data_IF_897917253075
#
_entry.id   IF_897917253075
#
_cell.length_a   1.000
_cell.length_b   1.000
_cell.length_c   1.000
_cell.angle_alpha   90.00
_cell.angle_beta   90.00
_cell.angle_gamma   90.00
#
_symmetry.space_group_name_H-M   'P 1'
#
loop_
_entity.id
_entity.type
_entity.pdbx_description
1 polymer ?
#
# COMPACT_ATOMS: atom_id res chain seq x y z
N UNK A 1 35.20 -61.42 -27.49
CA UNK A 1 34.67 -59.59 -28.03
C UNK A 1 33.84 -59.38 -27.28
N UNK A 2 33.70 -58.58 -26.64
CA UNK A 2 32.73 -58.03 -26.11
C UNK A 2 31.45 -57.31 -27.19
N UNK A 3 30.31 -56.98 -26.95
CA UNK A 3 29.43 -56.97 -28.22
C UNK A 3 29.58 -55.40 -27.66
N UNK A 4 29.16 -54.58 -29.18
CA UNK A 4 29.01 -52.86 -29.14
C UNK A 4 28.19 -52.66 -28.03
N UNK A 5 28.03 -52.06 -27.46
CA UNK A 5 27.10 -50.78 -26.29
C UNK A 5 26.27 -50.49 -27.53
N UNK A 6 24.97 -51.40 -27.37
CA UNK A 6 23.81 -50.62 -28.43
C UNK A 6 23.22 -49.50 -27.23
N UNK A 7 23.18 -48.30 -28.08
CA UNK A 7 22.49 -46.93 -27.54
C UNK A 7 21.39 -47.75 -26.85
N UNK A 8 20.53 -47.21 -25.56
CA UNK A 8 19.60 -47.81 -25.13
C UNK A 8 18.39 -46.78 -25.91
N UNK A 9 17.55 -48.07 -26.12
CA UNK A 9 16.11 -46.86 -26.86
C UNK A 9 15.59 -46.07 -26.11
N UNK A 10 15.53 -45.42 -26.89
CA UNK A 10 14.60 -43.58 -25.60
C UNK A 10 13.16 -44.29 -24.99
N UNK A 11 12.94 -45.11 -25.52
CA UNK A 11 11.69 -45.89 -24.87
C UNK A 11 11.83 -46.32 -23.34
N UNK A 12 13.04 -47.34 -23.09
CA UNK A 12 13.45 -47.56 -22.31
C UNK A 12 14.62 -46.20 -21.32
N UNK A 13 14.94 -45.39 -21.41
CA UNK A 13 15.64 -44.63 -21.18
C UNK A 13 14.15 -43.55 -20.36
N UNK A 14 12.94 -43.25 -20.90
CA UNK A 14 12.17 -42.45 -20.52
C UNK A 14 11.38 -43.39 -19.23
N UNK A 15 11.61 -44.88 -19.52
CA UNK A 15 10.72 -45.55 -18.67
C UNK A 15 11.28 -45.63 -17.29
N UNK A 16 12.96 -45.45 -17.86
CA UNK A 16 13.69 -45.26 -16.09
C UNK A 16 13.52 -44.08 -15.54
N UNK A 17 13.44 -43.15 -16.02
CA UNK A 17 13.41 -41.64 -15.32
C UNK A 17 12.11 -41.92 -14.33
N UNK A 18 10.69 -42.28 -15.49
CA UNK A 18 9.63 -42.29 -14.23
C UNK A 18 9.47 -42.91 -13.67
N UNK A 19 10.08 -44.14 -13.48
CA UNK A 19 10.13 -45.05 -12.58
C UNK A 19 10.95 -45.04 -11.45
N UNK A 20 12.27 -44.49 -11.27
CA UNK A 20 13.12 -43.57 -10.56
C UNK A 20 12.39 -42.46 -9.73
N UNK A 21 11.66 -41.92 -10.69
CA UNK A 21 10.93 -40.15 -10.03
C UNK A 21 9.81 -41.33 -9.16
N UNK A 22 9.09 -42.23 -9.43
CA UNK A 22 8.15 -42.28 -8.67
C UNK A 22 8.53 -43.32 -7.58
N UNK A 23 9.99 -43.87 -7.84
CA UNK A 23 10.56 -44.83 -6.50
C UNK A 23 10.74 -43.58 -5.40
N UNK A 24 11.09 -42.80 -6.06
CA UNK A 24 11.83 -41.39 -4.98
C UNK A 24 10.00 -40.81 -4.60
N UNK A 25 9.50 -40.35 -5.28
CA UNK A 25 8.55 -40.20 -4.78
C UNK A 25 7.87 -41.09 -3.64
N UNK A 26 7.79 -42.22 -3.82
CA UNK A 26 7.49 -43.12 -3.17
C UNK A 26 8.02 -43.28 -1.70
N UNK A 27 9.38 -42.96 -1.85
CA UNK A 27 9.65 -42.56 -0.81
C UNK A 27 9.14 -41.81 0.72
N UNK A 28 8.78 -42.02 1.30
CA UNK A 28 8.23 -41.54 2.50
C UNK A 28 9.16 -40.68 3.68
N UNK A 29 8.59 -39.78 4.30
CA UNK A 29 9.63 -38.83 5.02
C UNK A 29 10.89 -39.48 6.00
N UNK A 30 10.63 -41.12 6.08
CA UNK A 30 11.81 -41.58 6.64
C UNK A 30 13.07 -42.04 5.89
N UNK A 31 12.81 -41.75 5.01
CA UNK A 31 13.77 -42.83 3.71
C UNK A 31 14.79 -41.50 2.71
N UNK A 32 15.16 -41.02 3.27
CA UNK A 32 16.03 -39.57 2.35
C UNK A 32 17.40 -40.56 2.20
N UNK A 33 18.18 -41.56 2.94
CA UNK A 33 19.19 -41.81 2.47
C UNK A 33 19.12 -42.72 1.22
N UNK A 34 18.08 -43.05 1.28
CA UNK A 34 17.60 -44.25 -0.35
C UNK A 34 17.23 -43.09 -1.24
N UNK A 35 16.79 -42.09 -1.06
CA UNK A 35 16.70 -40.94 -1.92
C UNK A 35 17.87 -40.39 -2.70
N UNK A 36 18.81 -39.86 -1.81
CA UNK A 36 20.19 -39.64 -2.37
C UNK A 36 21.21 -40.62 -3.27
N UNK A 37 20.39 -42.27 -2.79
CA UNK A 37 21.36 -43.14 -3.74
C UNK A 37 21.03 -42.99 -4.99
N UNK A 38 19.03 -43.05 -4.71
CA UNK A 38 18.58 -43.11 -6.21
C UNK A 38 19.13 -41.50 -7.33
N UNK A 39 19.20 -41.12 -6.81
CA UNK A 39 19.64 -39.68 -7.36
C UNK A 39 20.83 -39.73 -8.05
N UNK A 40 21.99 -40.64 -6.64
CA UNK A 40 23.10 -40.95 -7.73
C UNK A 40 23.26 -41.63 -8.71
N UNK A 41 22.40 -42.96 -8.25
CA UNK A 41 22.06 -43.94 -9.79
C UNK A 41 21.32 -43.71 -11.21
N UNK A 42 20.53 -42.72 -10.83
CA UNK A 42 20.17 -41.21 -12.28
C UNK A 42 21.21 -40.66 -12.53
N UNK A 43 21.83 -39.79 -12.16
CA UNK A 43 23.01 -38.90 -12.69
C UNK A 43 23.82 -40.07 -13.20
N UNK A 44 24.25 -41.26 -12.82
CA UNK A 44 25.74 -42.27 -12.61
C UNK A 44 24.65 -42.71 -14.48
N UNK A 45 23.52 -43.20 -14.73
CA UNK A 45 22.97 -43.34 -16.13
C UNK A 45 22.75 -42.42 -16.83
N UNK A 46 23.45 -40.84 -16.66
CA UNK A 46 23.03 -39.79 -17.30
C UNK A 46 21.48 -39.46 -17.59
N UNK A 47 21.16 -39.76 -16.76
CA UNK A 47 19.36 -39.31 -16.86
C UNK A 47 18.96 -38.17 -16.11
N UNK A 48 18.35 -36.92 -16.38
CA UNK A 48 18.48 -35.66 -15.83
C UNK A 48 17.00 -35.94 -14.81
N UNK A 49 17.71 -35.33 -13.49
CA UNK A 49 16.40 -35.03 -12.74
C UNK A 49 15.29 -33.72 -13.22
N UNK A 50 14.15 -34.32 -12.90
CA UNK A 50 13.12 -33.33 -12.87
C UNK A 50 12.60 -32.67 -11.28
N UNK A 51 11.16 -31.81 -11.56
CA UNK A 51 10.86 -31.05 -10.69
C UNK A 51 10.18 -32.08 -9.36
N UNK A 52 9.77 -33.72 -10.41
CA UNK A 52 9.32 -34.16 -9.22
C UNK A 52 10.88 -34.70 -8.24
N UNK A 53 11.42 -35.38 -8.82
CA UNK A 53 12.71 -35.98 -8.26
C UNK A 53 13.29 -34.83 -7.23
N UNK A 54 13.90 -34.06 -7.39
CA UNK A 54 14.13 -32.64 -6.23
C UNK A 54 12.90 -32.53 -5.35
N UNK A 55 12.01 -32.02 -5.52
CA UNK A 55 10.66 -31.95 -4.45
C UNK A 55 10.54 -33.12 -3.65
N UNK A 56 10.43 -34.45 -4.17
CA UNK A 56 10.70 -35.69 -3.36
C UNK A 56 12.21 -35.53 -2.38
N UNK A 57 13.37 -35.30 -3.07
CA UNK A 57 14.16 -35.28 -1.99
C UNK A 57 14.43 -34.59 -1.39
N UNK A 58 13.78 -33.16 -1.52
CA UNK A 58 13.45 -32.12 -0.41
C UNK A 58 12.90 -32.08 0.14
N UNK A 59 11.67 -32.98 0.39
CA UNK A 59 10.62 -32.93 1.05
C UNK A 59 11.20 -34.67 2.04
N UNK A 60 11.92 -34.87 1.58
CA UNK A 60 12.45 -36.41 2.83
C UNK A 60 13.56 -36.02 3.47
N UNK A 61 14.67 -35.09 3.20
CA UNK A 61 15.73 -34.69 3.69
C UNK A 61 15.20 -33.81 4.80
N UNK A 62 13.62 -32.60 4.74
CA UNK A 62 13.20 -31.54 5.30
C UNK A 62 12.73 -32.64 6.62
N UNK A 63 11.91 -33.83 6.92
CA UNK A 63 11.23 -34.70 7.74
C UNK A 63 12.23 -34.74 7.99
N UNK A 64 13.31 -35.47 7.36
CA UNK A 64 14.21 -35.84 8.04
C UNK A 64 15.42 -35.37 9.43
N UNK A 65 15.02 -33.63 9.44
CA UNK A 65 15.73 -32.64 10.24
C UNK A 65 17.05 -32.54 9.92
N UNK A 66 17.24 -33.13 8.17
CA UNK A 66 18.46 -32.56 7.55
C UNK A 66 19.01 -31.59 6.71
N UNK A 67 18.22 -30.29 7.46
CA UNK A 67 18.25 -29.03 6.41
C UNK A 67 19.65 -28.49 5.81
N UNK A 68 20.61 -29.01 6.13
CA UNK A 68 22.42 -28.74 5.65
C UNK A 68 21.81 -29.81 3.82
N UNK A 69 21.26 -30.71 4.23
CA UNK A 69 21.52 -31.41 2.73
C UNK A 69 19.63 -30.32 1.43
N UNK A 70 19.01 -30.36 2.77
CA UNK A 70 17.75 -30.16 2.16
C UNK A 70 18.16 -28.67 1.27
N UNK A 71 18.67 -27.82 1.78
CA UNK A 71 19.41 -26.80 1.11
C UNK A 71 20.02 -26.87 -0.07
N UNK A 72 20.92 -27.56 0.27
CA UNK A 72 22.32 -27.95 -0.88
C UNK A 72 21.48 -28.05 -2.30
N UNK A 73 20.53 -28.91 -1.89
CA UNK A 73 19.71 -29.54 -2.49
C UNK A 73 18.08 -28.81 -3.65
N UNK A 74 18.03 -27.78 -2.84
CA UNK A 74 17.30 -26.85 -3.32
C UNK A 74 18.07 -25.80 -4.11
N UNK A 75 19.05 -25.47 -3.52
CA UNK A 75 20.05 -24.70 -4.74
C UNK A 75 20.47 -25.02 -6.00
N UNK A 76 20.76 -26.99 -5.53
CA UNK A 76 21.00 -27.27 -6.93
C UNK A 76 20.39 -27.39 -8.03
N UNK A 77 18.61 -27.79 -7.43
CA UNK A 77 17.90 -27.73 -8.29
C UNK A 77 17.61 -26.12 -9.17
N UNK A 78 17.74 -24.87 -8.04
CA UNK A 78 17.91 -23.65 -8.95
C UNK A 78 18.93 -23.77 -9.75
N UNK A 79 19.67 -23.70 -9.43
CA UNK A 79 21.02 -24.24 -10.57
C UNK A 79 20.80 -24.66 -11.68
N UNK A 80 20.50 -25.32 -11.60
CA UNK A 80 19.59 -26.32 -12.72
C UNK A 80 18.74 -25.50 -13.54
N UNK A 81 17.87 -24.61 -13.47
CA UNK A 81 16.75 -23.71 -13.95
C UNK A 81 15.28 -24.18 -13.45
N UNK A 82 15.38 -25.39 -12.56
CA UNK A 82 14.06 -26.30 -12.50
C UNK A 82 13.48 -25.49 -11.33
N UNK A 83 12.15 -24.93 -12.32
CA UNK A 83 11.35 -23.98 -11.21
C UNK A 83 11.28 -25.00 -9.74
N UNK A 84 12.09 -24.61 -8.54
CA UNK A 84 11.33 -25.22 -7.13
C UNK A 84 9.85 -24.96 -7.15
N UNK A 85 9.38 -25.74 -7.00
CA UNK A 85 7.56 -25.48 -6.81
C UNK A 85 7.48 -24.91 -5.16
N UNK A 86 6.38 -24.58 -4.90
CA UNK A 86 6.21 -24.13 -3.84
C UNK A 86 6.16 -25.17 -2.17
N UNK A 87 6.24 -26.08 -2.57
CA UNK A 87 5.88 -27.42 -1.83
C UNK A 87 7.68 -27.94 -1.57
N UNK A 88 8.35 -27.45 -2.14
CA UNK A 88 9.81 -27.64 -1.93
C UNK A 88 10.20 -26.55 -0.84
N UNK A 89 9.80 -25.55 -1.08
CA UNK A 89 10.32 -24.03 -0.75
C UNK A 89 10.30 -23.95 1.15
N UNK A 90 8.58 -24.23 0.94
CA UNK A 90 7.85 -24.27 2.29
C UNK A 90 8.30 -25.32 3.08
N UNK A 91 8.60 -26.57 3.23
CA UNK A 91 8.82 -27.94 3.62
C UNK A 91 10.49 -27.38 3.89
N UNK A 92 11.07 -26.92 3.38
CA UNK A 92 12.76 -26.26 4.13
C UNK A 92 12.69 -25.62 4.94
N UNK A 93 11.67 -24.96 5.07
CA UNK A 93 11.00 -23.89 6.10
C UNK A 93 11.01 -24.09 7.23
N UNK A 94 10.02 -25.10 6.82
CA UNK A 94 9.01 -25.44 8.13
C UNK A 94 10.26 -26.32 8.83
N UNK A 95 11.76 -27.04 8.69
CA UNK A 95 12.92 -27.95 8.38
C UNK A 95 13.99 -27.37 9.30
N UNK A 96 14.12 -26.35 8.45
CA UNK A 96 14.76 -24.79 9.29
C UNK A 96 14.31 -23.83 10.86
N UNK A 97 13.16 -23.85 10.81
CA UNK A 97 12.65 -23.53 11.70
C UNK A 97 12.58 -24.18 13.00
N UNK A 98 12.62 -25.60 12.93
CA UNK A 98 12.41 -26.72 13.68
C UNK A 98 14.18 -26.82 14.58
N UNK A 99 14.46 -26.62 13.48
CA UNK A 99 16.19 -26.52 13.64
C UNK A 99 16.87 -25.66 14.25
N UNK A 100 15.97 -24.53 14.11
CA UNK A 100 16.68 -23.04 15.15
C UNK A 100 15.80 -22.79 16.27
N UNK A 101 14.91 -23.89 16.50
CA UNK A 101 13.96 -24.04 17.94
C UNK A 101 15.01 -24.94 18.40
N UNK A 102 16.10 -25.75 18.16
CA UNK A 102 17.36 -26.30 19.08
C UNK A 102 18.38 -25.49 19.88
N UNK A 103 18.64 -25.77 21.22
CA UNK A 103 19.05 -25.04 21.84
C UNK A 103 20.50 -25.21 21.62
N UNK A 104 21.13 -25.28 20.49
CA UNK A 104 22.35 -25.74 20.03
C UNK A 104 22.60 -24.65 18.87
N UNK A 105 21.68 -24.12 18.06
CA UNK A 105 21.42 -23.75 16.98
C UNK A 105 22.58 -22.65 16.42
N UNK A 106 23.07 -23.31 15.45
CA UNK A 106 25.03 -22.00 14.95
C UNK A 106 24.05 -20.37 14.54
N UNK A 107 24.15 -20.07 14.68
CA UNK A 107 24.15 -18.62 13.88
C UNK A 107 23.91 -18.12 12.77
N UNK A 108 24.92 -19.34 11.83
CA UNK A 108 24.44 -19.33 10.10
C UNK A 108 23.30 -19.90 9.84
N UNK A 109 22.44 -20.37 11.22
CA UNK A 109 21.08 -21.33 10.85
C UNK A 109 20.11 -20.22 10.49
N UNK A 110 20.35 -19.47 11.34
CA UNK A 110 19.47 -17.39 11.29
C UNK A 110 19.91 -16.55 9.47
N UNK A 111 20.76 -17.14 9.61
CA UNK A 111 21.47 -16.37 8.24
C UNK A 111 20.45 -17.22 7.01
N UNK A 112 20.60 -18.58 7.41
CA UNK A 112 19.96 -19.75 6.13
C UNK A 112 18.53 -19.27 5.84
N UNK A 113 17.76 -19.11 7.38
CA UNK A 113 16.23 -18.90 7.55
C UNK A 113 16.03 -17.59 6.91
N UNK A 114 16.62 -16.00 7.09
CA UNK A 114 16.09 -15.27 6.27
C UNK A 114 16.72 -15.31 4.62
N UNK A 115 17.46 -16.18 4.21
CA UNK A 115 17.62 -15.88 2.60
C UNK A 115 16.19 -16.96 2.05
N UNK A 116 15.96 -18.13 3.01
CA UNK A 116 14.93 -19.02 2.81
C UNK A 116 13.71 -18.02 2.59
N UNK A 117 13.41 -17.54 3.75
CA UNK A 117 12.34 -16.24 3.13
C UNK A 117 12.24 -14.74 2.16
N UNK A 118 13.36 -15.10 1.30
CA UNK A 118 13.21 -14.01 0.37
C UNK A 118 13.04 -14.73 -0.66
N UNK A 119 13.84 -16.01 -0.62
CA UNK A 119 12.99 -16.68 -1.98
C UNK A 119 11.46 -17.46 -1.87
N UNK A 120 11.15 -17.32 -1.12
CA UNK A 120 9.62 -17.90 -1.04
C UNK A 120 9.01 -16.66 -1.34
N UNK A 121 9.56 -15.45 -0.99
CA UNK A 121 8.52 -14.08 -1.01
C UNK A 121 8.85 -13.95 -2.81
N UNK A 122 9.98 -14.49 -3.54
CA UNK A 122 10.16 -14.28 -5.00
C UNK A 122 9.13 -15.35 -5.78
N UNK A 123 9.29 -16.37 -5.17
CA UNK A 123 8.43 -17.40 -5.85
C UNK A 123 6.87 -17.47 -5.78
N UNK A 124 6.68 -16.89 -4.56
CA UNK A 124 5.07 -16.69 -4.53
C UNK A 124 4.75 -15.32 -5.00
N UNK A 125 5.80 -14.58 -5.40
CA UNK A 125 5.17 -13.07 -6.57
C UNK A 125 5.07 -13.97 -7.59
N UNK A 126 5.32 -15.18 -8.57
CA UNK A 126 5.24 -15.54 -10.08
C UNK A 126 4.17 -16.70 -10.29
N UNK A 127 3.58 -17.21 -9.07
CA UNK A 127 2.52 -18.63 -9.60
C UNK A 127 1.68 -17.97 -8.12
N UNK A 128 0.23 -17.93 -8.87
CA UNK A 128 -0.99 -18.37 -8.36
C UNK A 128 -1.57 -17.69 -7.11
N UNK A 129 -2.63 -16.87 -6.98
CA UNK A 129 -3.33 -16.47 -5.77
C UNK A 129 -4.41 -17.22 -5.13
N UNK A 130 -4.14 -18.62 -4.86
CA UNK A 130 -4.86 -19.29 -4.95
C UNK A 130 -4.84 -20.41 -2.98
N UNK A 131 -3.18 -20.22 -3.36
CA UNK A 131 -2.82 -21.04 -1.89
C UNK A 131 -2.81 -19.70 -0.66
N UNK A 132 -3.64 -18.68 -0.57
CA UNK A 132 -3.21 -17.59 0.16
C UNK A 132 -4.57 -17.90 1.55
N UNK A 133 -5.42 -18.89 0.93
CA UNK A 133 -6.73 -19.43 1.79
C UNK A 133 -6.77 -20.73 3.07
N UNK A 134 -5.16 -20.69 3.41
CA UNK A 134 -4.54 -21.99 4.31
C UNK A 134 -3.42 -21.53 5.22
N UNK A 135 -3.46 -20.37 5.35
CA UNK A 135 -2.40 -20.21 6.78
C UNK A 135 -3.23 -18.81 7.33
N UNK A 136 -3.98 -19.64 8.03
CA UNK A 136 -4.54 -18.78 9.01
C UNK A 136 -4.06 -18.50 10.48
N UNK A 137 -3.84 -17.61 11.37
CA UNK A 137 -3.14 -17.46 12.49
C UNK A 137 -1.85 -16.56 13.07
N UNK A 138 -0.87 -17.48 13.05
CA UNK A 138 0.58 -16.76 12.76
C UNK A 138 1.11 -15.71 12.15
N UNK A 139 0.89 -15.70 10.48
CA UNK A 139 0.74 -14.80 9.98
C UNK A 139 0.39 -12.84 10.28
N UNK A 140 -0.33 -12.88 10.91
CA UNK A 140 -0.80 -11.00 11.41
C UNK A 140 0.64 -10.69 12.47
N UNK A 141 0.78 -11.68 13.27
CA UNK A 141 1.93 -10.88 14.12
C UNK A 141 3.50 -11.47 13.45
N UNK A 142 3.67 -12.27 12.07
CA UNK A 142 4.79 -11.87 11.65
C UNK A 142 5.62 -11.00 10.94
N UNK A 143 3.95 -10.95 10.08
CA UNK A 143 3.84 -9.45 8.94
C UNK A 143 4.37 -8.22 9.83
N UNK A 144 3.92 -7.63 10.80
CA UNK A 144 4.15 -7.05 11.67
C UNK A 144 5.02 -6.59 11.69
N UNK A 145 6.24 -8.24 12.32
CA UNK A 145 7.45 -8.09 12.89
C UNK A 145 8.23 -7.89 11.34
N UNK A 146 7.75 -8.56 10.23
CA UNK A 146 8.94 -8.13 9.50
C UNK A 146 8.96 -6.99 8.25
N UNK A 147 7.67 -6.16 8.73
CA UNK A 147 7.45 -5.06 9.08
C UNK A 147 8.42 -3.95 9.74
N UNK A 148 8.53 -4.38 10.98
CA UNK A 148 9.16 -4.15 11.93
C UNK A 148 10.09 -3.72 11.52
N UNK A 149 11.23 -5.30 11.05
CA UNK A 149 12.82 -5.57 10.73
C UNK A 149 13.12 -4.91 9.35
N UNK A 150 11.78 -4.53 8.36
CA UNK A 150 12.38 -4.01 6.54
C UNK A 150 12.65 -2.71 7.11
N UNK A 151 11.48 -1.88 8.26
CA UNK A 151 11.86 -0.49 8.68
C UNK A 151 13.14 -0.87 9.55
N UNK A 152 14.08 -1.58 9.95
CA UNK A 152 15.17 -1.44 11.07
C UNK A 152 16.42 -1.56 10.28
N UNK A 153 16.36 -2.68 8.76
CA UNK A 153 17.35 -2.40 7.67
C UNK A 153 17.48 -1.73 7.01
N UNK A 154 16.37 -0.62 6.49
CA UNK A 154 16.32 0.38 5.64
C UNK A 154 16.83 1.73 6.31
N UNK A 155 16.96 1.64 7.89
CA UNK A 155 17.37 2.89 8.29
C UNK A 155 18.56 2.51 8.84
N UNK A 156 19.50 1.33 8.82
CA UNK A 156 20.53 1.36 8.44
C UNK A 156 21.41 1.56 7.68
N UNK A 157 21.19 2.10 6.22
CA UNK A 157 21.24 1.80 5.16
C UNK A 157 21.19 3.52 4.34
N UNK A 158 20.35 4.33 5.20
CA UNK A 158 19.35 5.58 4.44
C UNK A 158 20.52 6.51 4.70
N UNK A 159 20.70 7.45 3.35
CA UNK A 159 21.42 8.50 3.25
C UNK A 159 21.09 9.69 4.52
N UNK A 160 21.88 9.99 4.82
CA UNK A 160 21.18 11.48 5.77
C UNK A 160 20.05 12.27 5.55
N UNK A 161 20.17 12.30 4.30
CA UNK A 161 18.68 13.11 3.27
C UNK A 161 17.47 12.36 3.27
N UNK A 162 17.18 11.01 3.54
CA UNK A 162 16.50 10.30 3.49
C UNK A 162 15.69 9.75 4.93
N UNK A 163 16.63 10.25 5.86
CA UNK A 163 16.12 10.05 7.06
C UNK A 163 15.11 11.25 7.91
N UNK A 164 15.33 12.69 7.04
CA UNK A 164 14.53 13.81 7.73
C UNK A 164 13.42 13.44 6.19
N UNK A 165 13.31 12.85 5.67
CA UNK A 165 11.86 12.67 4.27
C UNK A 165 10.77 11.83 5.41
N UNK A 166 11.33 10.43 5.86
CA UNK A 166 10.76 9.84 6.80
C UNK A 166 10.51 10.11 8.15
N UNK A 167 11.02 11.31 8.30
CA UNK A 167 11.22 11.78 9.85
C UNK A 167 9.68 12.96 9.46
N UNK A 168 9.55 13.85 8.41
CA UNK A 168 8.86 14.48 7.59
C UNK A 168 7.27 13.86 7.84
N UNK A 169 7.52 12.63 7.13
CA UNK A 169 6.26 11.72 6.60
C UNK A 169 5.72 11.20 7.92
N UNK A 170 6.66 10.61 9.19
CA UNK A 170 6.15 10.34 10.64
C UNK A 170 5.68 11.32 11.41
N UNK A 171 5.97 12.36 11.65
CA UNK A 171 5.27 13.65 11.88
C UNK A 171 4.04 14.05 11.17
N UNK A 172 3.97 13.52 10.26
CA UNK A 172 2.23 14.20 9.39
C UNK A 172 1.61 13.33 9.54
N UNK A 173 1.95 11.94 9.82
CA UNK A 173 0.75 10.78 9.89
C UNK A 173 0.67 11.31 11.49
N UNK A 174 1.32 11.26 12.23
CA UNK A 174 1.12 11.67 13.69
C UNK A 174 0.04 12.91 13.94
N UNK A 175 0.37 13.73 13.26
CA UNK A 175 -0.70 14.78 13.48
C UNK A 175 -1.98 14.69 12.37
N UNK A 176 -1.84 13.98 11.39
CA UNK A 176 -3.04 13.54 11.04
C UNK A 176 -3.90 12.76 11.83
N UNK A 177 -3.70 12.00 12.33
CA UNK A 177 -4.20 11.05 13.71
C UNK A 177 -4.81 11.70 14.58
N UNK A 178 -4.07 12.76 14.91
CA UNK A 178 -4.49 13.49 16.22
C UNK A 178 -5.81 14.57 15.46
N UNK A 179 -5.74 14.93 14.50
CA UNK A 179 -6.52 15.39 14.15
C UNK A 179 -7.79 14.84 13.63
N UNK A 180 -7.90 13.43 13.23
CA UNK A 180 -9.23 12.71 12.95
C UNK A 180 -9.96 12.47 14.51
N UNK A 181 -8.95 12.07 15.43
CA UNK A 181 -9.56 12.77 17.20
C UNK A 181 -10.29 13.59 17.06
N UNK A 182 -9.59 14.50 17.05
CA UNK A 182 -10.00 15.92 17.11
C UNK A 182 -11.25 16.30 16.87
N UNK A 183 -11.24 15.81 15.18
CA UNK A 183 -12.20 16.03 14.70
C UNK A 183 -13.82 15.34 15.13
N UNK A 184 -13.17 14.03 15.38
CA UNK A 184 -14.31 12.92 16.25
C UNK A 184 -14.95 13.26 17.26
N UNK A 185 -14.11 13.73 17.98
CA UNK A 185 -14.64 14.26 19.39
C UNK A 185 -15.69 15.77 19.10
N UNK A 186 -15.14 16.21 17.95
CA UNK A 186 -15.53 17.74 18.15
C UNK A 186 -16.74 17.63 17.28
N UNK A 187 -17.45 16.81 16.17
CA UNK A 187 -18.80 16.38 15.83
C UNK A 187 -19.51 15.43 16.46
N UNK A 188 -18.99 15.07 17.40
CA UNK A 188 -20.43 14.17 18.06
C UNK A 188 -21.35 15.40 18.93
N UNK A 189 -21.44 16.80 19.18
CA UNK A 189 -21.97 18.20 19.54
C UNK A 189 -23.32 18.43 18.51
N UNK A 190 -22.97 18.36 17.53
CA UNK A 190 -23.30 19.81 16.15
C UNK A 190 -23.81 18.83 14.89
N UNK A 191 -24.59 20.05 14.54
CA UNK A 191 -24.97 19.95 13.10
C UNK A 191 -24.05 19.68 12.23
N UNK A 192 -23.08 20.07 12.51
CA UNK A 192 -21.77 19.70 11.74
C UNK A 192 -21.39 18.38 11.65
N UNK A 193 -22.03 17.65 12.41
CA UNK A 193 -21.66 16.00 12.28
C UNK A 193 -21.22 15.49 11.06
N UNK A 194 -22.16 15.37 9.87
CA UNK A 194 -21.76 14.53 8.94
C UNK A 194 -20.58 15.24 8.51
N UNK A 195 -20.21 16.31 8.16
CA UNK A 195 -18.93 16.87 7.71
C UNK A 195 -17.43 16.19 8.85
N UNK A 196 -17.39 16.71 9.93
CA UNK A 196 -16.70 16.07 10.63
C UNK A 196 -16.24 14.52 10.75
N UNK A 197 -17.26 13.54 10.23
CA UNK A 197 -17.11 12.56 10.50
C UNK A 197 -16.42 12.13 9.19
N UNK A 198 -16.91 12.67 7.97
CA UNK A 198 -15.92 13.10 6.35
C UNK A 198 -14.47 12.94 6.58
N UNK A 199 -14.64 14.25 7.35
CA UNK A 199 -12.94 14.87 7.68
C UNK A 199 -12.33 13.64 8.69
N UNK A 200 -12.67 12.76 9.73
CA UNK A 200 -12.03 11.79 10.42
C UNK A 200 -11.61 10.71 9.04
N UNK A 201 -12.65 10.59 8.81
CA UNK A 201 -11.69 9.54 7.36
C UNK A 201 -10.99 9.67 6.31
N UNK A 202 -11.36 11.16 6.35
CA UNK A 202 -10.17 11.79 5.15
C UNK A 202 -8.80 11.64 6.31
N UNK A 203 -8.64 12.29 7.26
CA UNK A 203 -7.44 12.31 8.13
C UNK A 203 -7.06 10.96 8.49
N UNK A 204 -8.11 10.09 8.52
CA UNK A 204 -7.58 8.88 8.91
C UNK A 204 -6.73 7.98 7.49
N UNK A 205 -7.52 8.19 6.06
CA UNK A 205 -6.87 7.67 5.27
C UNK A 205 -5.06 8.35 4.87
N UNK A 206 -5.22 9.95 5.27
CA UNK A 206 -3.91 10.21 4.76
C UNK A 206 -2.91 10.20 5.71
N UNK A 207 -3.56 9.74 7.29
CA UNK A 207 -2.12 9.39 8.36
C UNK A 207 -1.72 8.19 8.37
N UNK A 208 -3.03 7.38 7.47
CA UNK A 208 -2.56 5.87 7.34
C UNK A 208 -1.80 5.77 5.84
N UNK A 209 -1.65 6.67 5.09
CA UNK A 209 -0.75 6.67 4.18
C UNK A 209 0.96 7.33 3.96
N UNK A 210 0.78 8.14 5.23
CA UNK A 210 1.72 9.00 5.74
C UNK A 210 2.57 8.11 6.44
N UNK A 211 2.06 7.08 7.03
CA UNK A 211 2.32 5.69 8.06
C UNK A 211 2.89 4.78 7.01
N UNK A 212 2.61 4.43 6.02
CA UNK A 212 2.61 3.67 4.92
C UNK A 212 4.00 4.25 4.15
N UNK A 213 4.60 5.68 3.54
CA UNK A 213 5.36 5.98 3.16
C UNK A 213 6.59 6.45 4.18
N UNK A 214 6.21 6.56 5.31
CA UNK A 214 7.54 7.05 6.24
C UNK A 214 7.99 5.28 6.44
N UNK A 215 7.17 4.36 6.35
CA UNK A 215 7.85 2.90 6.29
C UNK A 215 8.47 2.56 4.90
N UNK A 216 8.02 3.12 3.73
CA UNK A 216 8.97 3.17 2.65
C UNK A 216 8.18 2.26 1.91
N UNK A 217 6.67 2.01 2.18
CA UNK A 217 6.02 1.04 1.58
C UNK A 217 5.12 1.93 0.31
N UNK A 218 5.20 0.99 -1.01
CA UNK A 218 5.14 1.61 -2.36
C UNK A 218 5.61 2.44 -2.43
N UNK A 219 6.93 2.80 -2.50
CA UNK A 219 7.98 3.69 -2.81
C UNK A 219 8.88 2.81 -4.11
N UNK A 220 8.64 3.43 -5.40
CA UNK A 220 9.16 3.36 -6.77
C UNK A 220 10.56 4.57 -7.14
N UNK A 221 11.46 4.24 -8.26
CA UNK A 221 12.68 4.95 -8.35
C UNK A 221 12.25 5.23 -10.02
N UNK A 222 12.23 6.31 -9.77
CA UNK A 222 11.91 6.95 -11.57
C UNK A 222 12.86 8.54 -11.91
N UNK A 223 13.57 7.51 -12.79
CA UNK A 223 14.54 8.93 -12.97
C UNK A 223 15.76 9.11 -11.58
N UNK A 224 15.97 7.97 -10.83
CA UNK A 224 16.62 8.41 -9.61
C UNK A 224 15.93 9.40 -8.49
N UNK A 225 14.89 9.87 -8.44
CA UNK A 225 13.94 10.20 -7.20
C UNK A 225 12.67 9.27 -7.07
N UNK A 226 12.71 9.18 -5.65
CA UNK A 226 11.41 8.40 -4.67
C UNK A 226 10.18 9.14 -5.41
N UNK A 227 8.81 8.00 -6.05
CA UNK A 227 7.63 7.98 -6.62
C UNK A 227 6.95 7.50 -5.17
N UNK A 228 6.47 8.09 -4.46
CA UNK A 228 5.33 7.72 -3.35
C UNK A 228 4.34 7.45 -3.98
N UNK A 229 3.91 6.11 -4.36
CA UNK A 229 2.36 5.44 -4.99
C UNK A 229 1.54 5.64 -3.82
N UNK A 230 1.59 5.95 -2.28
CA UNK A 230 0.86 5.87 -1.35
C UNK A 230 0.14 7.17 -1.71
N UNK A 231 1.11 8.01 -1.91
CA UNK A 231 0.07 9.44 -2.00
C UNK A 231 -1.07 9.90 -3.08
N UNK A 232 -0.75 9.10 -3.99
CA UNK A 232 -1.81 9.28 -5.17
C UNK A 232 -3.24 8.17 -4.74
N UNK A 233 -3.10 6.96 -4.03
CA UNK A 233 -4.12 5.85 -3.57
C UNK A 233 -4.58 7.14 -2.70
N UNK A 234 -3.80 7.65 -1.56
CA UNK A 234 -4.65 8.70 -0.42
C UNK A 234 -5.37 9.70 -1.32
N UNK A 235 -5.16 10.38 -2.34
CA UNK A 235 -5.42 11.86 -2.73
C UNK A 235 -6.93 11.05 -3.53
N UNK A 236 -6.84 9.87 -4.11
CA UNK A 236 -7.92 9.25 -4.96
C UNK A 236 -8.63 9.01 -4.02
N UNK A 237 -8.92 8.85 -2.81
CA UNK A 237 -10.16 8.44 -1.56
C UNK A 237 -10.45 10.14 -0.98
N UNK A 238 -9.09 11.17 -0.79
CA UNK A 238 -9.17 12.32 0.05
C UNK A 238 -9.96 12.89 -0.50
N UNK A 239 -9.67 13.39 -1.94
CA UNK A 239 -10.04 14.59 -3.08
C UNK A 239 -11.34 14.03 -3.41
N UNK A 240 -11.67 12.91 -3.19
CA UNK A 240 -12.97 12.26 -3.72
C UNK A 240 -13.90 12.76 -2.58
N UNK A 241 -13.45 12.32 -1.65
CA UNK A 241 -14.16 12.68 -0.22
C UNK A 241 -14.98 14.09 0.35
N UNK A 242 -13.26 14.67 0.12
CA UNK A 242 -13.71 16.56 0.12
C UNK A 242 -14.46 16.90 -0.64
N UNK A 243 -14.71 16.60 -2.09
CA UNK A 243 -15.47 17.20 -2.64
C UNK A 243 -16.79 16.57 -2.91
N UNK A 244 -17.49 15.58 -2.30
CA UNK A 244 -18.37 14.49 -1.45
C UNK A 244 -18.55 16.09 -0.68
N UNK A 245 -17.74 16.37 -0.02
CA UNK A 245 -18.73 17.31 1.64
C UNK A 245 -18.79 18.58 0.70
N UNK A 246 -18.21 19.09 -0.16
CA UNK A 246 -18.35 20.64 -0.75
C UNK A 246 -20.14 20.07 -1.86
N UNK A 247 -20.32 18.85 -2.20
CA UNK A 247 -21.47 18.71 -2.82
C UNK A 247 -22.61 18.22 -1.71
N UNK A 248 -22.48 18.21 -0.63
CA UNK A 248 -23.41 17.47 0.40
C UNK A 248 -23.23 19.48 1.09
N UNK A 249 -23.00 20.50 1.26
CA UNK A 249 -22.83 21.14 1.63
C UNK A 249 -24.19 22.09 0.67
N UNK A 250 -24.06 21.91 -0.84
CA UNK A 250 -24.82 22.15 -2.14
C UNK A 250 -26.19 21.30 -1.70
N UNK A 251 -26.31 19.88 -1.37
CA UNK A 251 -27.38 19.39 -1.76
C UNK A 251 -27.27 19.05 -2.88
N UNK A 252 -26.13 18.85 -4.03
CA UNK A 252 -26.02 18.71 -5.60
C UNK A 252 -26.24 17.07 -5.44
N UNK A 253 -27.28 16.74 -7.03
CA UNK A 253 -27.27 15.52 -6.88
C UNK A 253 -26.47 14.48 -7.13
N UNK A 254 -27.01 13.33 -7.41
CA UNK A 254 -25.66 12.30 -7.15
C UNK A 254 -25.04 12.50 -8.84
N UNK A 255 -25.61 12.64 -9.41
CA UNK A 255 -25.18 12.55 -10.63
C UNK A 255 -23.79 13.68 -11.25
N UNK A 256 -24.36 14.52 -10.37
CA UNK A 256 -23.42 15.75 -10.72
C UNK A 256 -22.20 15.92 -9.57
N UNK A 257 -22.52 15.07 -8.51
CA UNK A 257 -21.51 14.69 -7.56
C UNK A 257 -20.68 13.45 -8.16
N UNK A 258 -21.34 12.41 -8.18
CA UNK A 258 -20.39 11.33 -9.53
C UNK A 258 -19.68 11.78 -10.69
N UNK A 259 -19.78 13.00 -11.21
CA UNK A 259 -19.16 13.48 -12.73
C UNK A 259 -17.97 14.41 -11.56
N UNK A 260 -17.99 14.95 -10.67
CA UNK A 260 -17.06 16.28 -10.04
C UNK A 260 -16.07 14.65 -9.62
N UNK A 261 -16.46 13.83 -9.02
CA UNK A 261 -15.48 12.75 -8.12
C UNK A 261 -15.22 12.28 -9.52
N UNK A 262 -15.70 11.49 -10.89
CA UNK A 262 -14.71 10.99 -11.79
C UNK A 262 -13.44 12.07 -12.33
N UNK A 263 -13.95 13.13 -12.50
CA UNK A 263 -12.82 14.27 -12.89
C UNK A 263 -12.18 14.11 -12.35
N UNK A 264 -12.15 14.37 -10.82
CA UNK A 264 -11.16 14.44 -10.11
C UNK A 264 -10.18 13.03 -10.06
N UNK A 265 -10.85 11.81 -9.94
CA UNK A 265 -9.84 10.37 -10.00
C UNK A 265 -9.12 10.70 -11.08
N UNK A 266 -10.01 10.57 -12.36
CA UNK A 266 -9.10 11.00 -13.32
C UNK A 266 -7.94 11.69 -13.55
N UNK A 267 -7.98 13.13 -12.59
CA UNK A 267 -7.05 13.75 -12.80
C UNK A 267 -5.88 12.91 -11.65
N UNK A 268 -5.88 12.33 -11.01
CA UNK A 268 -5.19 11.76 -9.56
C UNK A 268 -4.36 10.79 -10.72
N UNK A 269 -5.06 9.93 -11.33
CA UNK A 269 -4.64 9.01 -12.20
C UNK A 269 -3.43 9.52 -13.39
N UNK A 270 -4.31 10.65 -14.15
CA UNK A 270 -2.78 11.33 -14.92
C UNK A 270 -1.67 11.80 -14.02
N UNK A 271 -1.99 12.19 -13.07
CA UNK A 271 -0.95 12.69 -12.28
C UNK A 271 0.11 11.26 -11.83
N UNK A 272 -0.06 10.35 -10.94
CA UNK A 272 0.22 8.70 -11.24
C UNK A 272 1.02 8.75 -12.52
N UNK A 273 0.48 8.56 -13.95
CA UNK A 273 0.81 8.23 -14.68
C UNK A 273 2.07 9.20 -15.47
N UNK A 274 1.97 10.37 -15.22
CA UNK A 274 3.05 11.49 -15.18
C UNK A 274 4.41 11.16 -14.17
N UNK A 275 4.21 11.03 -13.42
CA UNK A 275 5.42 10.19 -11.86
C UNK A 275 6.15 8.88 -12.22
N UNK A 276 5.23 8.23 -12.97
CA UNK A 276 5.76 7.18 -13.30
C UNK A 276 6.09 6.91 -14.65
N UNK A 277 6.00 8.16 -15.27
CA UNK A 277 6.23 7.66 -16.83
C UNK A 277 8.09 8.32 -16.50
N UNK A 278 8.76 7.14 -17.29
CA UNK A 278 10.44 7.15 -18.30
C UNK A 278 10.66 8.27 -18.79
N UNK A 279 9.42 8.87 -19.69
CA UNK A 279 10.01 9.57 -21.23
C UNK A 279 9.50 10.86 -20.71
N UNK A 280 9.86 11.88 -20.97
CA UNK A 280 9.85 13.23 -21.15
C UNK A 280 8.71 13.30 -21.50
N UNK A 281 8.28 13.37 -22.58
CA UNK A 281 7.04 13.18 -23.54
C UNK A 281 6.25 12.99 -22.55
N UNK A 282 6.15 11.78 -22.41
CA UNK A 282 4.92 10.80 -21.68
C UNK A 282 4.69 11.80 -20.10
N UNK A 283 5.81 12.04 -19.19
CA UNK A 283 6.20 13.02 -18.38
C UNK A 283 5.03 14.68 -18.52
N UNK A 284 5.32 14.89 -19.58
CA UNK A 284 4.52 16.36 -19.72
C UNK A 284 3.14 16.01 -20.61
N UNK A 285 2.95 15.44 -20.87
CA UNK A 285 1.75 14.77 -21.68
C UNK A 285 0.64 14.71 -20.46
N UNK A 286 1.20 13.32 -19.53
CA UNK A 286 0.21 13.07 -18.97
C UNK A 286 -0.41 14.44 -17.49
N UNK A 287 0.89 15.05 -17.17
CA UNK A 287 0.50 16.16 -16.25
C UNK A 287 -0.21 17.65 -16.84
N UNK A 288 -0.26 17.61 -18.46
CA UNK A 288 -0.99 18.50 -19.51
C UNK A 288 -2.60 18.16 -19.26
N UNK A 289 -2.58 16.60 -19.09
CA UNK A 289 -3.83 16.12 -19.62
C UNK A 289 -4.60 16.60 -17.54
N UNK A 290 -3.47 15.93 -16.64
CA UNK A 290 -4.37 16.42 -15.47
C UNK A 290 -4.27 17.70 -15.11
N UNK A 291 -3.88 18.82 -15.65
CA UNK A 291 -4.01 19.64 -15.61
C UNK A 291 -5.39 20.61 -16.29
N UNK A 292 -5.75 19.85 -17.13
CA UNK A 292 -7.11 20.13 -18.22
C UNK A 292 -8.21 19.17 -17.14
N UNK A 293 -8.09 18.27 -16.44
CA UNK A 293 -9.01 18.26 -15.27
C UNK A 293 -8.67 18.74 -14.58
N UNK A 294 -7.94 19.32 -13.74
CA UNK A 294 -7.93 20.11 -12.74
C UNK A 294 -9.07 21.14 -13.00
N UNK A 295 -8.38 22.22 -14.50
CA UNK A 295 -9.61 23.40 -14.72
C UNK A 295 -11.03 22.55 -14.66
N UNK A 296 -11.40 21.69 -15.35
CA UNK A 296 -12.49 21.15 -15.49
C UNK A 296 -13.42 21.01 -14.65
N UNK A 297 -12.58 20.87 -13.99
CA UNK A 297 -12.86 19.89 -12.23
C UNK A 297 -13.68 21.40 -11.46
N UNK A 298 -12.40 22.73 -11.40
CA UNK A 298 -12.56 24.08 -10.96
C UNK A 298 -13.83 24.53 -11.64
N UNK A 299 -13.86 24.48 -13.03
CA UNK A 299 -15.49 25.09 -13.86
C UNK A 299 -16.09 24.08 -13.36
N UNK A 300 -16.26 23.25 -13.41
CA UNK A 300 -17.62 22.30 -13.17
C UNK A 300 -17.68 22.75 -11.56
N UNK A 301 -16.95 22.82 -10.69
CA UNK A 301 -17.47 22.80 -9.15
C UNK A 301 -17.95 24.52 -8.82
N UNK A 302 -18.02 25.63 -9.81
CA UNK A 302 -17.92 27.00 -9.72
C UNK A 302 -19.35 27.35 -10.72
N UNK A 303 -19.37 26.58 -11.88
CA UNK A 303 -20.71 26.76 -12.82
C UNK A 303 -21.63 25.80 -12.37
N UNK A 304 -20.97 24.24 -12.09
CA UNK A 304 -22.23 23.33 -12.24
C UNK A 304 -23.04 23.60 -10.67
N UNK A 305 -21.84 23.28 -10.10
CA UNK A 305 -22.43 23.35 -8.17
C UNK A 305 -22.84 24.38 -7.71
N UNK A 306 -22.29 25.62 -8.14
CA UNK A 306 -22.65 27.01 -8.01
C UNK A 306 -24.25 27.25 -8.58
N UNK A 307 -24.55 26.64 -9.46
CA UNK A 307 -25.66 27.07 -10.08
C UNK A 307 -27.08 26.32 -9.60
N UNK A 308 -26.97 25.20 -9.68
CA UNK A 308 -27.62 24.00 -8.28
C UNK A 308 -28.30 24.79 -7.22
N UNK A 309 -27.58 25.68 -6.88
CA UNK A 309 -27.52 26.17 -5.36
C UNK A 309 -28.02 27.65 -5.29
N UNK A 310 -27.57 28.70 -6.20
CA UNK A 310 -28.43 29.91 -6.41
C UNK A 310 -29.40 29.57 -6.42
N UNK A 311 -30.47 28.73 -7.23
CA UNK A 311 -31.43 28.32 -7.29
C UNK A 311 -32.07 27.48 -5.95
N UNK A 312 -31.59 27.55 -4.98
CA UNK A 312 -32.58 27.30 -3.93
C UNK A 312 -31.98 28.51 -2.30
N UNK A 313 -31.66 29.80 -2.58
CA UNK A 313 -31.29 31.07 -1.80
C UNK A 313 -30.53 30.51 -0.40
N UNK A 314 -30.23 31.54 0.17
CA UNK A 314 -29.72 31.52 1.59
C UNK A 314 -27.83 31.36 1.97
N UNK A 315 -27.69 31.73 3.31
CA UNK A 315 -27.27 31.88 3.79
C UNK A 315 -25.92 30.63 3.18
N UNK A 316 -26.27 29.69 3.26
CA UNK A 316 -25.00 28.63 2.73
C UNK A 316 -24.72 28.85 1.41
N UNK A 317 -24.73 29.53 0.77
CA UNK A 317 -23.88 30.41 -0.54
C UNK A 317 -22.63 30.54 -0.02
N UNK A 318 -22.78 31.79 1.09
CA UNK A 318 -21.21 32.32 1.56
C UNK A 318 -20.42 31.18 1.83
N UNK A 319 -21.06 29.98 2.85
CA UNK A 319 -20.60 29.22 2.94
C UNK A 319 -19.33 28.28 2.06
N UNK A 320 -20.27 27.79 1.48
CA UNK A 320 -19.96 27.48 0.19
C UNK A 320 -18.97 27.92 -0.38
N UNK A 321 -19.17 29.04 -1.00
CA UNK A 321 -17.93 29.47 -2.25
C UNK A 321 -16.86 30.29 -1.39
N UNK A 322 -16.84 30.00 0.07
CA UNK A 322 -15.46 30.51 0.99
C UNK A 322 -14.88 29.08 1.17
N UNK A 323 -15.03 28.30 1.38
CA UNK A 323 -14.88 26.96 1.82
C UNK A 323 -14.19 26.56 0.08
N UNK A 324 -14.65 26.43 -1.06
CA UNK A 324 -14.48 25.90 -2.05
C UNK A 324 -13.48 26.60 -2.20
N UNK A 325 -13.25 28.13 -2.70
CA UNK A 325 -12.36 29.28 -2.58
C UNK A 325 -10.91 28.87 -2.15
N UNK A 326 -11.11 28.94 -1.14
CA UNK A 326 -9.83 28.45 0.08
C UNK A 326 -9.72 26.97 -0.48
N UNK A 327 -10.16 25.85 -0.76
CA UNK A 327 -10.08 24.19 -1.34
C UNK A 327 -8.90 24.81 -2.42
N UNK A 328 -9.79 24.92 -3.51
CA UNK A 328 -8.53 24.98 -4.39
C UNK A 328 -7.41 26.39 -4.51
N UNK A 329 -7.78 27.03 -4.01
CA UNK A 329 -6.48 28.10 -3.64
C UNK A 329 -5.49 26.97 -3.39
N UNK A 330 -5.58 26.29 -2.06
CA UNK A 330 -5.07 25.57 -1.91
C UNK A 330 -4.50 24.68 -2.91
N UNK A 331 -5.26 23.78 -3.21
CA UNK A 331 -4.89 22.76 -4.55
C UNK A 331 -4.09 23.16 -5.73
N UNK A 332 -4.22 24.63 -5.81
CA UNK A 332 -3.05 24.97 -6.71
C UNK A 332 -1.61 24.99 -6.75
N UNK A 333 -1.23 24.47 -5.46
CA UNK A 333 0.12 24.52 -5.10
C UNK A 333 0.46 22.94 -5.77
N UNK A 334 -0.47 21.77 -5.58
CA UNK A 334 -0.06 20.82 -5.94
C UNK A 334 0.40 20.66 -7.09
N UNK A 335 0.46 21.13 -8.46
CA UNK A 335 0.77 20.96 -9.26
C UNK A 335 2.26 21.95 -9.92
N UNK A 336 1.99 22.95 -8.97
CA UNK A 336 3.43 23.85 -8.99
C UNK A 336 4.36 23.12 -8.14
N UNK A 337 4.34 22.02 -6.74
CA UNK A 337 5.04 21.56 -6.21
C UNK A 337 5.37 20.34 -7.38
N UNK A 338 4.67 19.75 -7.96
CA UNK A 338 4.26 18.57 -8.82
C UNK A 338 5.72 19.00 -10.39
N UNK A 339 5.16 19.94 -10.33
CA UNK A 339 5.87 20.68 -11.85
C UNK A 339 7.63 21.16 -11.69
N UNK A 340 7.72 21.55 -10.03
CA UNK A 340 8.98 21.90 -9.96
C UNK A 340 9.84 20.55 -9.47
N UNK A 341 9.21 19.74 -9.00
CA UNK A 341 9.19 18.30 -8.15
C UNK A 341 9.66 17.42 -9.31
N UNK A 342 8.72 16.32 -9.22
CA UNK A 342 8.43 15.27 -10.49
C UNK A 342 8.80 16.09 -11.63
N UNK A 343 8.20 16.50 -12.39
CA UNK A 343 8.85 17.04 -13.81
C UNK A 343 9.97 17.87 -14.15
N UNK A 344 10.65 18.42 -13.56
CA UNK A 344 12.45 19.53 -13.49
C UNK A 344 12.99 19.03 -12.44
N UNK A 345 12.81 18.47 -11.90
CA UNK A 345 13.52 18.07 -10.56
C UNK A 345 14.42 19.79 -9.99
N UNK A 346 13.87 20.51 -10.00
CA UNK A 346 14.06 22.18 -10.02
C UNK A 346 14.21 22.09 -8.05
N UNK A 347 13.47 21.00 -7.64
CA UNK A 347 13.54 21.59 -6.04
C UNK A 347 14.35 20.21 -5.69
N UNK A 348 14.60 20.10 -4.65
CA UNK A 348 15.12 18.74 -3.60
C UNK A 348 13.76 17.79 -3.11
N UNK A 349 14.30 16.54 -3.02
CA UNK A 349 12.92 15.77 -2.83
C UNK A 349 12.64 16.11 -1.41
N UNK A 350 13.22 16.55 -0.75
CA UNK A 350 12.74 16.98 1.20
C UNK A 350 12.04 18.21 0.90
N UNK A 351 12.33 19.19 0.15
CA UNK A 351 11.41 20.09 -0.25
C UNK A 351 9.80 19.75 -0.64
N UNK A 352 9.96 18.60 -1.89
CA UNK A 352 8.83 18.23 -2.24
C UNK A 352 7.74 17.42 -1.11
N UNK A 353 8.53 17.03 -0.82
CA UNK A 353 7.74 15.75 0.39
C UNK A 353 7.36 17.19 1.43
N UNK A 354 8.19 17.93 2.13
CA UNK A 354 7.86 19.03 2.84
C UNK A 354 6.93 20.04 2.10
N UNK A 355 6.25 20.04 1.25
CA UNK A 355 5.69 20.95 0.45
C UNK A 355 4.48 20.10 0.93
N UNK A 356 4.11 19.18 0.04
CA UNK A 356 2.94 17.85 0.05
C UNK A 356 2.51 17.58 1.40
N UNK A 357 3.28 17.63 2.26
CA UNK A 357 2.96 17.79 3.82
C UNK A 357 2.31 18.82 4.58
N UNK A 358 2.88 19.69 4.33
CA UNK A 358 2.28 21.00 4.74
C UNK A 358 0.70 21.05 3.75
N UNK A 359 0.34 20.94 2.23
CA UNK A 359 -0.59 21.39 1.82
C UNK A 359 -1.30 20.28 2.25
N UNK A 360 -1.09 18.93 2.48
CA UNK A 360 -2.03 17.98 3.00
C UNK A 360 -2.85 18.41 4.09
N UNK A 361 -1.89 18.87 5.31
CA UNK A 361 -2.33 19.28 6.64
C UNK A 361 -3.34 20.39 6.68
N UNK A 362 -3.18 21.14 6.01
CA UNK A 362 -3.43 22.60 5.68
C UNK A 362 -5.33 22.25 4.84
N UNK A 363 -5.39 21.38 3.89
CA UNK A 363 -6.13 20.70 3.59
C UNK A 363 -6.82 20.09 4.01
N UNK A 364 -6.70 18.90 4.66
CA UNK A 364 -7.63 17.85 5.02
C UNK A 364 -8.03 18.14 7.03
N UNK A 365 -7.02 18.91 7.34
CA UNK A 365 -7.28 19.58 8.98
C UNK A 365 -7.84 20.61 9.14
N UNK A 366 -7.24 22.02 8.24
CA UNK A 366 -7.85 22.83 8.39
C UNK A 366 -8.31 23.23 7.66
N UNK A 367 -8.75 22.88 6.65
CA UNK A 367 -10.36 23.37 5.86
C UNK A 367 -11.43 22.89 6.80
N UNK A 368 -11.41 21.51 6.99
CA UNK A 368 -12.99 20.92 7.61
C UNK A 368 -12.43 21.38 9.46
N UNK A 369 -11.38 22.37 10.04
CA UNK A 369 -11.43 23.16 11.11
C UNK A 369 -12.60 24.43 10.84
N UNK A 370 -11.72 25.03 9.90
CA UNK A 370 -12.49 26.22 9.78
C UNK A 370 -14.38 26.10 9.19
N UNK A 371 -14.24 25.06 9.04
CA UNK A 371 -16.29 24.69 8.39
C UNK A 371 -16.80 24.64 10.04
N UNK A 372 -15.95 23.61 10.87
CA UNK A 372 -16.61 23.46 12.42
C UNK A 372 -16.53 24.70 12.92
N UNK A 373 -15.06 26.00 12.93
CA UNK A 373 -15.64 27.26 13.58
C UNK A 373 -16.66 27.86 13.34
N UNK A 374 -17.24 27.69 11.74
CA UNK A 374 -18.10 28.66 11.19
C UNK A 374 -19.20 27.75 11.71
N UNK A 375 -19.61 26.39 11.74
CA UNK A 375 -20.78 26.09 12.46
C UNK A 375 -21.22 26.22 14.01
N UNK A 376 -20.04 26.55 14.90
CA UNK A 376 -20.22 27.03 16.08
C UNK A 376 -21.04 28.44 15.89
N UNK A 377 -20.86 29.66 14.84
CA UNK A 377 -20.78 30.53 14.90
C UNK A 377 -22.12 30.96 14.39
N UNK A 378 -22.73 30.29 13.54
CA UNK A 378 -23.68 29.83 12.99
C UNK A 378 -24.93 29.17 14.25
N UNK A 379 -25.00 28.46 14.93
CA UNK A 379 -25.29 27.95 15.87
C UNK A 379 -25.59 28.86 17.13
N UNK A 380 -25.01 29.56 17.38
CA UNK A 380 -24.80 30.77 18.30
C UNK A 380 -26.11 31.87 17.76
N UNK A 381 -25.63 32.08 16.62
CA UNK A 381 -26.33 33.68 15.91
C UNK A 381 -27.38 33.42 16.20
N UNK A 382 -28.20 31.82 15.73
CA UNK A 382 -29.50 31.25 15.84
C UNK A 382 -30.27 30.81 16.64
N UNK A 383 -29.61 31.03 17.87
CA UNK A 383 -30.08 30.16 19.25
C UNK A 383 -30.02 31.24 20.13
N UNK A 384 -29.46 32.99 19.89
CA UNK A 384 -28.89 34.15 20.72
C UNK A 384 -30.72 34.55 20.84
N UNK A 385 -31.05 34.70 19.80
CA UNK A 385 -32.40 35.33 19.85
C UNK A 385 -33.25 34.78 20.70
N UNK A 386 -33.78 33.26 20.39
CA UNK A 386 -34.51 32.50 21.03
C UNK A 386 -33.99 32.60 22.58
N UNK A 387 -33.18 32.81 23.08
CA UNK A 387 -32.72 32.34 24.53
C UNK A 387 -33.31 34.08 25.06
N UNK A 388 -33.12 34.96 24.41
CA UNK A 388 -33.40 36.11 25.30
C UNK A 388 -34.91 36.81 24.99
N UNK A 389 -35.44 35.50 23.93
CA UNK A 389 -37.27 36.13 24.13
C UNK A 389 -37.51 35.13 25.01
N UNK A 390 -36.96 34.10 25.40
CA UNK A 390 -37.43 33.54 26.46
C UNK A 390 -37.27 33.91 27.94
N UNK A 391 -36.31 34.54 28.32
CA UNK A 391 -35.52 35.16 29.18
C UNK A 391 -36.61 36.70 29.66
N UNK A 392 -37.38 36.94 28.47
CA UNK A 392 -37.53 38.23 28.51
C UNK A 392 -39.58 37.85 28.91
N UNK A 393 -39.76 36.90 28.59
CA UNK A 393 -40.96 36.10 29.17
C UNK A 393 -41.27 35.63 30.61
N UNK A 394 -39.73 34.60 30.77
CA UNK A 394 -39.88 34.43 32.19
C UNK A 394 -39.38 35.87 33.37
N UNK A 395 -39.09 36.68 32.51
CA UNK A 395 -38.86 38.24 33.66
C UNK A 395 -40.18 38.83 33.83
N UNK A 396 -41.21 38.60 32.48
CA UNK A 396 -42.64 39.40 32.65
C UNK A 396 -43.47 38.60 33.39
N UNK A 397 -43.38 37.39 33.69
CA UNK A 397 -43.84 36.50 34.21
C UNK A 397 -43.76 36.83 35.79
N UNK A 398 -42.35 36.82 36.20
CA UNK A 398 -41.98 36.85 37.44
C UNK A 398 -42.44 38.37 38.41
N UNK A 399 -43.12 39.10 37.51
CA UNK A 399 -43.68 40.66 37.86
C UNK A 399 -45.05 40.93 37.84
N UNK A 400 -45.78 39.80 37.02
CA UNK A 400 -47.04 40.04 37.03
C UNK A 400 -47.82 39.22 38.69
#
# INVERSE_FOLDING_TARGET
MPEPFTKPKSSDLAANVVALSAAIGSCGEAQWRRTLVLLKAMLEQQLQPNEVTFTSIVSACAGALRWEVAVKMLTEMNCRGISGGVVASSRVLEALERAAAAPAAPSTLQCVLARGERLCGELVSEKNRATRFKLSGCCRSIAWLSARKYSSEAMTDASPDQSIVQAVMGMSSVFLYLSCLCLFFMGQKDVSRPYNMIACLVTFIAGSAYLGMSSGLFVHVVDGRHVYCLRYVDWCFTTALMLLDLALMRGADMKATAALIGIDVAMILMALMAALSTSNAGKWSFFGMGTVCFAGMVAFLFTVLQRAAEERGGEAEGKFKFVASRTIELWCLYPVIFALGELTHTIPEELEVVGYSVADVLAKSGIPMMIWIWSIFETKATSLPTILENEKETLAAAQG
#
